data_IF_115375796315
#
_entry.id   IF_115375796315
#
_cell.length_a   1.000
_cell.length_b   1.000
_cell.length_c   1.000
_cell.angle_alpha   90.00
_cell.angle_beta   90.00
_cell.angle_gamma   90.00
#
_symmetry.space_group_name_H-M   'P 1'
#
loop_
_entity.id
_entity.type
_entity.pdbx_description
1 polymer ?
#
# COMPACT_ATOMS: atom_id res chain seq x y z
N UNK A 1 2.86 -10.44 9.16
CA UNK A 1 1.97 -8.80 9.48
C UNK A 1 3.08 -7.66 8.87
N UNK A 2 2.54 -6.95 8.41
CA UNK A 2 2.70 -5.83 8.16
C UNK A 2 2.62 -4.75 9.50
N UNK A 3 3.68 -3.24 9.23
CA UNK A 3 3.79 -2.67 10.45
C UNK A 3 2.80 -1.26 10.41
N UNK A 4 2.46 -0.90 8.73
CA UNK A 4 1.50 0.28 8.88
C UNK A 4 1.15 -0.31 7.38
N UNK A 5 -0.39 -0.51 7.16
CA UNK A 5 -0.98 -0.42 5.98
C UNK A 5 -2.13 0.04 5.50
N UNK A 6 -2.66 1.02 6.24
CA UNK A 6 -3.65 1.74 5.93
C UNK A 6 -2.76 3.47 5.49
N UNK A 7 -3.64 4.27 4.73
CA UNK A 7 -3.46 5.42 4.40
C UNK A 7 -2.73 6.60 5.41
N UNK A 8 -3.18 6.50 6.33
CA UNK A 8 -3.34 6.90 8.01
C UNK A 8 -1.98 6.56 8.60
N UNK A 9 -2.01 5.34 8.82
CA UNK A 9 -0.75 4.69 9.46
C UNK A 9 0.51 5.21 8.32
N UNK A 10 0.69 5.26 7.23
CA UNK A 10 1.88 5.28 6.12
C UNK A 10 1.98 7.19 6.71
N UNK A 11 0.97 7.65 6.18
CA UNK A 11 1.29 8.57 6.30
C UNK A 11 1.63 9.44 7.90
N UNK A 12 1.41 8.90 8.55
CA UNK A 12 1.96 9.50 9.90
C UNK A 12 2.92 9.05 10.22
N UNK A 13 4.03 7.85 9.60
CA UNK A 13 5.29 7.20 9.66
C UNK A 13 6.05 8.24 9.02
N UNK A 14 5.34 8.52 7.50
CA UNK A 14 6.13 8.98 6.45
C UNK A 14 6.00 10.50 7.02
N UNK A 15 5.39 11.43 7.56
CA UNK A 15 5.19 12.49 7.89
C UNK A 15 6.01 12.40 8.68
N UNK A 16 6.36 11.77 9.77
CA UNK A 16 7.39 12.32 10.90
C UNK A 16 9.08 11.84 10.52
N UNK A 17 9.04 11.10 9.51
CA UNK A 17 10.81 10.59 8.94
C UNK A 17 11.38 11.35 8.40
N UNK A 18 12.28 11.90 8.73
CA UNK A 18 13.59 13.12 7.91
C UNK A 18 13.98 12.16 6.32
N UNK A 19 14.29 13.37 5.80
CA UNK A 19 14.21 13.57 4.41
C UNK A 19 14.87 12.36 3.37
N UNK A 20 15.82 11.80 4.67
CA UNK A 20 16.96 10.18 3.99
C UNK A 20 16.00 9.02 4.00
N UNK A 21 14.64 9.02 4.14
CA UNK A 21 13.78 7.87 4.32
C UNK A 21 12.52 8.27 2.99
N UNK A 22 12.77 7.32 1.91
CA UNK A 22 11.74 7.22 0.66
C UNK A 22 10.22 6.38 1.47
N UNK A 23 9.70 6.54 0.37
CA UNK A 23 8.19 5.84 0.58
C UNK A 23 8.50 5.10 -0.88
N UNK A 24 8.29 3.26 -0.71
CA UNK A 24 8.15 2.44 -1.62
C UNK A 24 6.62 2.60 -2.02
N UNK A 25 6.28 2.73 -3.27
CA UNK A 25 4.91 2.76 -3.30
C UNK A 25 4.27 1.27 -4.23
N UNK A 26 3.67 0.76 -3.22
CA UNK A 26 3.13 -0.70 -3.61
C UNK A 26 1.47 -0.47 -3.86
N UNK A 27 1.08 -0.86 -5.24
CA UNK A 27 -0.20 -0.52 -6.01
C UNK A 27 -1.29 -1.80 -5.14
N UNK A 28 -0.83 -2.88 -4.98
CA UNK A 28 -1.41 -3.86 -4.25
C UNK A 28 -1.65 -3.79 -3.25
N UNK A 29 -0.78 -3.49 -2.23
CA UNK A 29 -0.91 -3.39 -0.94
C UNK A 29 -2.08 -1.98 -0.56
N UNK A 30 -2.12 -1.07 -1.38
CA UNK A 30 -3.38 0.14 -1.02
C UNK A 30 -4.23 -0.46 -1.62
N UNK A 31 -4.28 -1.15 -3.06
CA UNK A 31 -5.75 -1.80 -3.02
C UNK A 31 -6.34 -2.63 -1.82
N UNK A 32 -5.57 -3.38 -1.55
CA UNK A 32 -5.44 -4.58 -0.04
C UNK A 32 -6.44 -3.86 0.78
N UNK A 33 -5.57 -2.74 1.41
CA UNK A 33 -5.44 -1.79 1.90
C UNK A 33 -7.02 -1.24 1.87
N UNK A 34 -7.68 -0.85 1.11
CA UNK A 34 -8.52 -0.38 0.53
C UNK A 34 -8.50 1.23 0.25
N UNK A 35 -7.33 1.63 0.04
CA UNK A 35 -7.45 3.04 -0.59
C UNK A 35 -6.84 3.15 -1.55
N UNK A 36 -7.36 4.90 -2.48
CA UNK A 36 -6.37 4.48 -3.83
C UNK A 36 -5.05 4.75 -3.51
N UNK A 37 -4.23 4.48 -4.03
CA UNK A 37 -2.94 4.79 -4.05
C UNK A 37 -2.80 6.13 -4.80
N UNK A 38 -3.41 6.82 -5.83
CA UNK A 38 -3.00 7.69 -5.61
C UNK A 38 -2.83 9.03 -4.76
N UNK A 39 -3.67 8.83 -3.46
CA UNK A 39 -3.51 10.00 -2.21
C UNK A 39 -2.09 9.45 -1.74
N UNK A 40 -1.41 8.20 -1.93
CA UNK A 40 0.03 8.56 -1.19
C UNK A 40 0.80 9.17 -2.38
N UNK A 41 0.48 9.19 -3.95
CA UNK A 41 1.66 10.19 -5.05
C UNK A 41 1.16 11.73 -5.06
N UNK A 42 -0.54 11.83 -4.37
CA UNK A 42 -0.66 13.29 -4.55
C UNK A 42 0.06 14.17 -2.90
N UNK A 43 0.35 13.31 -1.93
CA UNK A 43 0.82 13.56 -0.77
C UNK A 43 2.55 13.58 -0.63
N UNK A 44 3.04 12.65 -1.31
CA UNK A 44 4.27 12.48 -1.00
C UNK A 44 5.07 11.65 -2.39
N UNK A 45 4.48 12.34 -3.32
CA UNK A 45 5.09 12.14 -4.97
C UNK A 45 6.78 11.99 -5.05
N UNK A 46 7.53 13.17 -3.92
CA UNK A 46 8.44 13.32 -3.68
C UNK A 46 9.14 12.83 -2.88
N UNK A 47 9.01 11.97 -2.16
CA UNK A 47 9.17 10.98 -1.53
C UNK A 47 9.22 9.03 -1.97
N UNK A 48 8.58 9.43 -3.21
CA UNK A 48 8.65 8.12 -3.96
C UNK A 48 9.87 7.70 -4.29
N UNK A 49 10.65 6.67 -3.72
CA UNK A 49 12.04 5.96 -4.18
C UNK A 49 12.20 4.47 -4.81
N UNK A 50 10.86 4.03 -4.66
CA UNK A 50 10.84 2.85 -5.36
C UNK A 50 9.41 2.64 -5.68
N UNK A 51 8.83 1.82 -6.66
CA UNK A 51 7.68 1.38 -6.72
C UNK A 51 7.35 0.26 -7.49
N UNK A 52 6.44 -0.89 -6.52
CA UNK A 52 5.85 -1.91 -7.01
C UNK A 52 4.10 -1.71 -7.83
N UNK A 53 4.43 -2.38 -8.89
CA UNK A 53 3.18 -1.80 -9.50
C UNK A 53 2.55 -3.30 -9.66
N UNK A 54 1.53 -4.16 -8.93
CA UNK A 54 0.75 -4.82 -8.69
C UNK A 54 -0.86 -4.71 -9.06
N UNK A 55 -1.32 -5.65 -9.64
CA UNK A 55 -2.16 -5.74 -10.38
C UNK A 55 -3.83 -6.66 -9.18
N UNK A 56 -4.78 -6.06 -8.94
CA UNK A 56 -5.42 -6.68 -8.46
C UNK A 56 -7.12 -7.04 -9.17
N UNK A 57 -7.23 -9.04 -8.87
CA UNK A 57 -8.30 -9.03 -8.98
C UNK A 57 -9.69 -9.10 -9.02
N UNK A 58 -10.61 -7.73 -8.67
CA UNK A 58 -11.35 -7.82 -7.72
C UNK A 58 -12.02 -8.75 -7.30
N UNK A 59 -12.80 -9.87 -7.76
CA UNK A 59 -13.50 -10.69 -7.78
C UNK A 59 -13.07 -11.52 -6.61
N UNK A 60 -11.34 -12.15 -6.95
CA UNK A 60 -10.52 -12.61 -5.69
C UNK A 60 -10.24 -11.91 -4.29
N UNK A 61 -10.59 -10.52 -4.45
CA UNK A 61 -9.73 -9.59 -3.46
C UNK A 61 -11.52 -10.11 -2.76
N UNK A 62 -12.67 -9.85 -3.20
CA UNK A 62 -13.53 -9.74 -2.66
C UNK A 62 -14.05 -10.57 -2.00
N UNK A 63 -13.88 -12.32 -2.57
CA UNK A 63 -13.84 -13.63 -2.05
C UNK A 63 -13.28 -13.49 -0.42
N UNK A 64 -11.71 -13.06 -0.80
CA UNK A 64 -10.41 -13.13 0.39
C UNK A 64 -11.11 -12.05 1.72
N UNK A 65 -11.69 -11.25 0.92
CA UNK A 65 -12.07 -10.58 2.24
C UNK A 65 -13.28 -10.54 2.94
N UNK A 66 -14.03 -11.46 2.45
CA UNK A 66 -15.33 -12.28 2.88
C UNK A 66 -15.21 -13.23 3.23
N UNK A 67 -14.24 -14.50 3.10
CA UNK A 67 -13.40 -15.57 3.77
C UNK A 67 -12.29 -15.01 5.04
N UNK A 68 -11.93 -13.50 5.24
CA UNK A 68 -11.39 -13.54 6.46
C UNK A 68 -9.95 -14.61 6.16
N UNK A 69 -9.64 -14.58 4.84
CA UNK A 69 -8.29 -15.33 4.36
C UNK A 69 -6.98 -14.34 4.49
N UNK A 70 -5.70 -14.58 4.62
CA UNK A 70 -4.22 -13.84 4.24
C UNK A 70 -4.81 -13.13 2.46
N UNK A 71 -4.49 -12.24 2.81
CA UNK A 71 -3.90 -11.77 1.05
C UNK A 71 -2.44 -12.28 0.97
N UNK A 72 -2.50 -13.37 -0.06
CA UNK A 72 -1.10 -13.63 -0.28
C UNK A 72 0.03 -12.89 -1.53
N UNK A 73 1.01 -11.49 -1.40
CA UNK A 73 2.04 -11.39 -2.04
C UNK A 73 2.62 -12.51 -2.73
N UNK A 74 2.09 -13.53 -3.64
CA UNK A 74 3.26 -14.45 -4.35
C UNK A 74 3.81 -13.46 -5.39
N UNK A 75 5.18 -13.38 -5.47
CA UNK A 75 6.46 -12.57 -5.75
C UNK A 75 6.90 -13.66 -7.10
N UNK A 76 6.16 -14.17 -7.69
CA UNK A 76 6.62 -15.01 -8.81
C UNK A 76 5.98 -13.98 -10.59
#
# INVERSE_FOLDING_TARGET
MMVAETFEEISDIIGEAGPETGLLLDTGHAAAAGFDYAKLIERFGDRIVHIHLKDVRKAIRAEVQSKDLPSVDEKT
#
